data_IF_257879612060
#
_entry.id   IF_257879612060
#
_cell.length_a   1.000
_cell.length_b   1.000
_cell.length_c   1.000
_cell.angle_alpha   90.00
_cell.angle_beta   90.00
_cell.angle_gamma   90.00
#
_symmetry.space_group_name_H-M   'P 1'
#
loop_
_entity.id
_entity.type
_entity.pdbx_description
1 polymer ?
#
# COMPACT_ATOMS: atom_id res chain seq x y z
N UNK A 1 0.77 37.15 -11.31
CA UNK A 1 -0.14 36.61 -10.40
C UNK A 1 -0.21 35.52 -10.44
N UNK A 2 1.12 34.42 -10.10
CA UNK A 2 0.93 32.91 -9.94
C UNK A 2 0.02 32.47 -9.73
N UNK A 3 -0.97 31.49 -9.94
CA UNK A 3 -1.68 30.89 -8.94
C UNK A 3 -1.42 29.48 -9.53
N UNK A 4 -0.70 28.39 -8.47
CA UNK A 4 -0.69 27.82 -8.44
C UNK A 4 -2.05 26.41 -7.71
N UNK A 5 -2.25 24.94 -8.63
CA UNK A 5 -3.02 24.40 -7.51
C UNK A 5 -2.41 22.62 -8.11
N UNK A 6 -1.45 22.34 -6.51
CA UNK A 6 -1.02 21.29 -7.18
C UNK A 6 -2.17 20.13 -6.78
N UNK A 7 -2.20 19.77 -8.17
CA UNK A 7 -2.98 18.51 -8.16
C UNK A 7 -2.23 17.11 -8.48
N UNK A 8 -1.40 16.46 -7.92
CA UNK A 8 -1.41 14.98 -7.85
C UNK A 8 -1.31 14.20 -6.38
N UNK A 9 -2.15 13.94 -5.81
CA UNK A 9 -2.17 13.13 -4.85
C UNK A 9 -0.90 11.94 -4.97
N UNK A 10 0.10 11.79 -4.12
CA UNK A 10 0.96 11.05 -4.31
C UNK A 10 0.30 9.68 -4.05
N UNK A 11 0.57 9.03 -5.03
CA UNK A 11 0.02 7.57 -5.38
C UNK A 11 1.17 6.66 -5.19
N UNK A 12 1.00 5.34 -4.67
CA UNK A 12 1.49 4.31 -4.55
C UNK A 12 1.18 3.38 -5.05
N UNK A 13 1.76 2.35 -6.21
CA UNK A 13 1.16 1.35 -6.48
C UNK A 13 1.92 -0.02 -6.25
N UNK A 14 1.11 -0.76 -5.55
CA UNK A 14 2.05 -2.25 -5.29
C UNK A 14 1.41 -3.08 -5.80
N UNK A 15 1.81 -3.75 -6.79
CA UNK A 15 1.56 -5.28 -7.47
C UNK A 15 1.83 -6.96 -6.33
N UNK A 16 1.27 -7.47 -6.36
CA UNK A 16 1.39 -8.60 -5.80
C UNK A 16 0.70 -9.59 -6.60
N UNK A 17 1.62 -10.36 -7.89
CA UNK A 17 1.21 -10.54 -9.15
C UNK A 17 1.45 -12.38 -8.88
N UNK A 18 2.45 -13.13 -7.68
CA UNK A 18 2.83 -14.42 -7.73
C UNK A 18 2.49 -14.37 -6.19
N UNK A 19 2.74 -16.06 -5.50
CA UNK A 19 2.30 -16.40 -4.45
C UNK A 19 3.69 -15.16 -3.81
N UNK A 20 3.72 -15.59 -1.95
CA UNK A 20 4.83 -14.93 -1.50
C UNK A 20 4.96 -15.42 0.13
N UNK A 21 5.58 -15.53 0.40
CA UNK A 21 6.11 -15.81 1.91
C UNK A 21 5.36 -15.00 3.42
N UNK A 22 5.26 -15.32 4.05
CA UNK A 22 4.67 -14.28 5.80
C UNK A 22 5.80 -13.12 5.30
N UNK A 23 7.37 -13.55 5.58
CA UNK A 23 8.24 -13.06 5.38
C UNK A 23 8.34 -11.99 3.75
N UNK A 24 8.23 -12.02 3.09
CA UNK A 24 7.99 -11.29 1.89
C UNK A 24 7.60 -10.06 2.21
N UNK A 25 5.95 -10.62 3.01
CA UNK A 25 4.84 -8.99 3.01
C UNK A 25 5.40 -8.47 3.99
N UNK A 26 5.68 -9.29 5.46
CA UNK A 26 6.44 -8.06 5.99
C UNK A 26 7.11 -7.10 5.75
N UNK A 27 8.35 -7.79 4.94
CA UNK A 27 9.16 -6.97 4.10
C UNK A 27 8.64 -5.77 3.20
N UNK A 28 7.82 -6.25 2.54
CA UNK A 28 7.11 -5.30 1.72
C UNK A 28 6.08 -4.20 2.58
N UNK A 29 5.47 -4.46 3.82
CA UNK A 29 5.43 -3.08 4.95
C UNK A 29 6.09 -2.47 5.25
N UNK A 30 7.31 -3.15 5.57
CA UNK A 30 8.05 -1.81 6.42
C UNK A 30 9.29 -1.13 4.94
N UNK A 31 9.44 -1.77 3.47
CA UNK A 31 9.44 -0.88 2.90
C UNK A 31 8.39 0.19 2.32
N UNK A 32 7.14 -0.07 2.25
CA UNK A 32 5.87 1.01 1.97
C UNK A 32 6.03 2.22 3.39
N UNK A 33 6.33 1.91 5.03
CA UNK A 33 6.30 2.20 5.81
C UNK A 33 7.87 3.52 5.35
N UNK A 34 8.75 2.57 4.71
CA UNK A 34 10.02 4.28 4.68
C UNK A 34 9.59 4.57 3.62
N UNK A 35 9.38 4.54 2.94
CA UNK A 35 8.93 5.70 1.55
C UNK A 35 8.08 6.38 1.94
N UNK A 36 6.57 6.07 2.44
CA UNK A 36 5.64 7.16 2.97
C UNK A 36 6.67 8.07 4.35
N UNK A 37 6.92 9.15 3.70
CA UNK A 37 7.05 10.60 3.83
C UNK A 37 5.89 11.43 4.22
N UNK A 38 5.07 10.87 3.35
CA UNK A 38 4.17 11.95 3.39
C UNK A 38 2.20 11.01 3.78
N UNK A 39 1.74 12.02 4.92
CA UNK A 39 0.29 11.33 5.58
C UNK A 39 -1.03 11.47 4.68
N UNK A 40 -0.58 11.81 3.39
CA UNK A 40 -1.70 11.91 2.39
C UNK A 40 -1.06 10.87 1.16
N UNK A 41 -0.46 10.47 1.13
CA UNK A 41 0.17 9.29 -0.09
C UNK A 41 -0.71 8.25 0.05
N UNK A 42 -1.48 8.06 -0.95
CA UNK A 42 -2.33 6.51 -0.91
C UNK A 42 -2.22 5.52 -1.51
N UNK A 43 -1.74 4.69 -1.09
CA UNK A 43 -1.45 3.05 -1.18
C UNK A 43 -2.03 2.45 -2.30
N UNK A 44 -1.96 1.99 -3.14
CA UNK A 44 -2.79 0.97 -4.03
C UNK A 44 -1.89 -0.40 -4.34
N UNK A 45 -2.83 -1.70 -3.55
CA UNK A 45 -2.60 -2.99 -3.85
C UNK A 45 -3.14 -3.44 -4.74
N UNK A 46 -2.58 -3.43 -5.43
CA UNK A 46 -3.14 -4.81 -6.62
C UNK A 46 -2.69 -6.00 -6.45
N UNK A 47 -3.76 -6.86 -6.32
CA UNK A 47 -3.35 -8.27 -5.65
C UNK A 47 -3.93 -9.24 -6.54
N UNK A 48 -3.45 -10.50 -7.08
CA UNK A 48 -3.88 -11.21 -7.67
C UNK A 48 -4.88 -12.09 -7.05
N UNK A 49 -5.77 -12.41 -7.65
CA UNK A 49 -7.22 -12.81 -6.98
C UNK A 49 -6.81 -14.15 -6.02
N UNK A 50 -5.97 -14.91 -6.67
CA UNK A 50 -5.81 -16.25 -6.13
C UNK A 50 -5.18 -15.96 -4.43
N UNK A 51 -4.75 -14.84 -4.34
CA UNK A 51 -3.98 -14.71 -2.86
C UNK A 51 -4.41 -13.26 -2.36
N UNK A 52 -5.36 -13.13 -2.70
CA UNK A 52 -6.44 -11.74 -2.16
C UNK A 52 -7.01 -11.71 -0.42
N UNK A 53 -7.31 -13.13 -0.37
CA UNK A 53 -7.83 -13.52 0.76
C UNK A 53 -6.65 -13.07 2.08
N UNK A 54 -5.68 -14.26 1.75
CA UNK A 54 -4.24 -14.42 2.32
C UNK A 54 -3.54 -13.01 2.27
N UNK A 55 -3.79 -11.62 1.68
CA UNK A 55 -3.15 -10.57 1.58
C UNK A 55 -4.02 -9.66 2.81
N UNK A 56 -5.30 -9.86 2.56
CA UNK A 56 -6.14 -9.01 2.93
C UNK A 56 -6.18 -9.51 5.07
N UNK A 57 -6.26 -10.37 5.13
CA UNK A 57 -6.22 -11.16 6.37
C UNK A 57 -4.61 -10.93 7.09
N UNK A 58 -3.46 -10.53 6.31
CA UNK A 58 -1.84 -10.17 6.89
C UNK A 58 -2.20 -8.93 7.13
N UNK A 59 -2.81 -8.21 5.98
CA UNK A 59 -3.12 -6.60 5.89
C UNK A 59 -3.67 -6.11 7.57
N UNK A 60 -5.12 -7.03 7.73
CA UNK A 60 -5.75 -6.63 8.82
C UNK A 60 -4.64 -6.96 10.34
N UNK A 61 -3.80 -7.98 10.31
CA UNK A 61 -3.24 -8.51 11.33
C UNK A 61 -1.95 -7.61 11.79
N UNK A 62 -1.49 -7.11 10.87
CA UNK A 62 -0.68 -5.51 10.93
C UNK A 62 -1.66 -4.45 11.12
N UNK A 63 -2.62 -4.16 11.29
CA UNK A 63 -3.02 -2.47 11.66
C UNK A 63 -2.85 -1.51 10.88
N UNK A 64 -2.53 -1.97 9.52
CA UNK A 64 -1.73 -1.07 8.38
C UNK A 64 -2.80 -0.30 8.20
N UNK A 65 -4.04 -0.37 8.18
CA UNK A 65 -5.32 0.72 8.01
C UNK A 65 -5.08 1.74 8.69
N UNK A 66 -4.70 1.79 10.00
CA UNK A 66 -4.21 3.24 10.87
C UNK A 66 -3.26 3.84 10.27
N UNK A 67 -2.46 3.67 9.44
CA UNK A 67 -0.62 4.25 8.90
C UNK A 67 -1.19 5.37 7.76
N UNK A 68 -2.20 4.75 6.78
CA UNK A 68 -1.95 5.37 5.65
C UNK A 68 -3.45 5.00 5.25
N UNK A 69 -3.89 6.13 3.87
CA UNK A 69 -4.69 5.97 3.29
C UNK A 69 -4.77 4.64 2.11
N UNK A 70 -5.50 3.49 2.15
CA UNK A 70 -4.90 2.93 1.26
C UNK A 70 -6.33 1.91 0.28
N UNK A 71 -5.94 1.85 -0.86
CA UNK A 71 -7.20 0.22 -1.12
C UNK A 71 -6.64 -0.66 -2.15
N UNK A 72 -7.15 -2.13 -1.41
CA UNK A 72 -6.79 -3.03 -2.56
C UNK A 72 -7.77 -3.63 -3.58
N UNK A 73 -6.90 -3.64 -4.60
CA UNK A 73 -7.69 -4.01 -5.89
C UNK A 73 -7.71 -5.29 -6.80
#
# INVERSE_FOLDING_TARGET
MFYYKASKKPKLEVSISKSYSEADIQRLFLFIESLIDNPNMHVVFKVNPSTKEQFTAMFEKNNLSSIYNYSIQ
#
